data_IF_818946839602
#
_entry.id   IF_818946839602
#
_cell.length_a   1.000
_cell.length_b   1.000
_cell.length_c   1.000
_cell.angle_alpha   90.00
_cell.angle_beta   90.00
_cell.angle_gamma   90.00
#
_symmetry.space_group_name_H-M   'P 1'
#
loop_
_entity.id
_entity.type
_entity.pdbx_description
1 polymer ?
#
# COMPACT_ATOMS: atom_id res chain seq x y z
N UNK A 1 25.67 -12.70 2.02
CA UNK A 1 24.06 -11.85 1.78
C UNK A 1 23.45 -12.99 2.68
N UNK A 2 22.65 -12.53 3.17
CA UNK A 2 21.26 -13.29 4.13
C UNK A 2 20.05 -13.49 3.95
N UNK A 3 18.67 -13.55 3.66
CA UNK A 3 17.92 -13.23 3.61
C UNK A 3 17.20 -12.16 4.91
N UNK A 4 16.23 -12.05 4.89
CA UNK A 4 15.27 -10.92 6.22
C UNK A 4 15.79 -12.07 7.33
N UNK A 5 14.97 -13.34 7.16
CA UNK A 5 14.49 -14.19 8.40
C UNK A 5 15.72 -14.81 9.13
N UNK A 6 16.99 -14.93 8.82
CA UNK A 6 18.09 -15.09 9.04
C UNK A 6 18.55 -14.30 10.31
N UNK A 7 18.08 -13.20 10.06
CA UNK A 7 18.61 -11.80 11.41
C UNK A 7 17.86 -12.09 12.20
N UNK A 8 17.33 -12.70 13.10
CA UNK A 8 16.39 -13.23 14.26
C UNK A 8 17.24 -14.01 15.10
N UNK A 9 18.34 -14.56 14.31
CA UNK A 9 18.91 -15.63 14.92
C UNK A 9 20.62 -15.22 15.62
N UNK A 10 20.97 -14.07 15.26
CA UNK A 10 22.41 -13.63 15.80
C UNK A 10 23.00 -12.16 15.23
N UNK A 11 22.07 -11.12 15.40
CA UNK A 11 22.33 -9.65 14.93
C UNK A 11 23.63 -8.96 15.52
N UNK A 12 24.56 -9.71 16.25
CA UNK A 12 25.42 -9.75 17.06
C UNK A 12 27.16 -9.55 16.66
N UNK A 13 27.14 -9.75 15.03
CA UNK A 13 28.71 -10.17 15.11
C UNK A 13 28.93 -9.02 13.76
N UNK A 14 28.65 -8.65 12.98
CA UNK A 14 28.64 -8.16 11.51
C UNK A 14 29.19 -6.69 11.88
N UNK A 15 30.38 -5.92 11.08
CA UNK A 15 30.82 -4.82 11.97
C UNK A 15 29.44 -3.68 11.06
N UNK A 16 28.85 -4.09 9.80
CA UNK A 16 27.72 -3.14 9.01
C UNK A 16 26.59 -3.96 8.63
N UNK A 17 25.62 -3.00 8.66
CA UNK A 17 24.15 -3.83 7.62
C UNK A 17 24.06 -3.23 6.67
N UNK A 18 23.85 -3.72 5.32
CA UNK A 18 22.97 -3.32 4.30
C UNK A 18 21.91 -3.78 4.06
N UNK A 19 20.89 -2.57 4.13
CA UNK A 19 19.71 -3.50 4.35
C UNK A 19 18.87 -2.82 2.60
N UNK A 20 19.15 -3.87 2.05
CA UNK A 20 18.70 -4.29 0.11
C UNK A 20 16.90 -4.30 0.05
N UNK A 21 16.88 -3.05 -0.60
CA UNK A 21 15.40 -2.71 -0.74
C UNK A 21 14.28 -1.66 0.14
N UNK A 22 13.59 -1.00 -0.36
CA UNK A 22 12.61 -0.31 0.49
C UNK A 22 10.75 -0.29 0.55
N UNK A 23 10.63 -1.70 0.47
CA UNK A 23 9.32 -2.06 0.78
C UNK A 23 9.40 -2.59 2.43
N UNK A 24 7.90 -2.92 3.05
CA UNK A 24 7.97 -3.44 4.21
C UNK A 24 9.12 -4.18 5.12
N UNK A 25 9.66 -5.18 4.50
CA UNK A 25 10.20 -6.37 4.95
C UNK A 25 11.40 -5.24 5.21
N UNK A 26 12.01 -4.21 4.03
CA UNK A 26 13.46 -3.79 4.55
C UNK A 26 12.63 -2.83 5.88
N UNK A 27 12.03 -2.16 6.04
CA UNK A 27 11.64 -1.05 6.94
C UNK A 27 11.78 -1.99 8.54
N UNK A 28 10.71 -3.22 8.53
CA UNK A 28 10.81 -4.09 9.81
C UNK A 28 12.10 -4.67 10.15
N UNK A 29 13.03 -5.22 9.23
CA UNK A 29 14.64 -5.20 9.38
C UNK A 29 15.15 -4.06 10.20
N UNK A 30 15.04 -2.78 9.56
CA UNK A 30 15.80 -1.50 10.04
C UNK A 30 15.15 -1.59 11.41
N UNK A 31 13.90 -1.61 12.07
CA UNK A 31 13.23 -1.54 13.34
C UNK A 31 13.69 -2.40 13.82
N UNK A 32 13.80 -3.61 13.12
CA UNK A 32 13.96 -4.73 14.06
C UNK A 32 15.85 -4.52 14.65
N UNK A 33 16.54 -4.42 14.08
CA UNK A 33 18.17 -3.57 14.24
C UNK A 33 18.32 -2.73 14.95
N UNK A 34 17.40 -1.74 14.76
CA UNK A 34 17.79 -0.41 16.07
C UNK A 34 17.19 -1.04 17.23
N UNK A 35 16.05 -1.90 17.17
CA UNK A 35 15.27 -2.08 18.83
C UNK A 35 16.41 -2.75 19.34
N UNK A 36 17.14 -3.96 18.80
CA UNK A 36 18.68 -4.69 19.27
C UNK A 36 20.00 -3.65 19.27
N UNK A 37 19.70 -2.41 19.44
CA UNK A 37 20.85 -1.80 19.43
C UNK A 37 21.80 -1.13 18.75
N UNK A 38 21.75 -1.81 17.53
CA UNK A 38 22.56 -1.37 16.15
C UNK A 38 22.37 0.47 15.80
N UNK A 39 23.86 0.67 15.88
CA UNK A 39 23.65 2.11 15.74
C UNK A 39 23.14 2.62 14.34
N UNK A 40 22.49 3.74 14.15
CA UNK A 40 22.02 3.86 12.81
C UNK A 40 22.81 4.02 11.56
N UNK A 41 24.56 4.48 12.05
CA UNK A 41 25.26 4.74 11.57
C UNK A 41 26.01 3.60 10.84
N UNK A 42 25.64 2.55 11.65
CA UNK A 42 26.11 0.98 10.98
C UNK A 42 24.59 0.29 9.96
N UNK A 43 23.91 1.46 9.23
CA UNK A 43 22.70 0.66 9.09
C UNK A 43 23.35 1.39 7.06
N UNK A 44 23.69 0.67 6.35
CA UNK A 44 23.62 1.66 4.89
C UNK A 44 21.91 1.05 4.16
N UNK A 45 21.38 1.72 3.91
CA UNK A 45 19.93 1.75 3.59
C UNK A 45 19.61 1.49 1.72
N UNK A 46 20.01 0.75 0.83
CA UNK A 46 20.04 0.75 -0.31
C UNK A 46 18.45 0.83 -0.70
N UNK A 47 17.68 1.97 -1.34
CA UNK A 47 16.53 2.14 -1.91
C UNK A 47 16.75 2.94 -2.92
N UNK A 48 16.19 1.61 -4.04
CA UNK A 48 16.83 2.12 -5.70
C UNK A 48 15.08 2.83 -6.05
N UNK A 49 14.10 2.90 -5.23
CA UNK A 49 12.45 3.69 -5.17
C UNK A 49 12.44 4.26 -4.10
N UNK A 50 11.52 5.40 -3.50
CA UNK A 50 11.23 5.93 -2.57
C UNK A 50 10.15 5.33 -1.77
N UNK A 51 9.34 4.84 -1.36
CA UNK A 51 7.88 4.30 -0.83
C UNK A 51 7.27 5.55 -0.36
N UNK A 52 6.13 5.35 -0.78
CA UNK A 52 5.08 6.06 -0.21
C UNK A 52 4.15 5.17 0.72
N UNK A 53 4.11 5.08 2.31
CA UNK A 53 3.79 4.54 3.21
C UNK A 53 2.01 4.92 3.64
N UNK A 54 1.26 3.75 4.26
CA UNK A 54 0.20 4.38 4.60
C UNK A 54 0.53 4.51 5.98
N UNK A 55 -0.31 5.59 6.79
CA UNK A 55 -0.20 6.03 8.04
C UNK A 55 -1.50 4.40 9.17
N UNK A 56 -0.46 3.52 9.82
CA UNK A 56 -1.14 2.33 10.39
C UNK A 56 -2.16 3.05 11.51
N UNK A 57 -2.47 3.75 11.40
CA UNK A 57 -3.52 4.98 12.84
C UNK A 57 -4.42 4.76 12.10
N UNK A 58 -4.69 5.48 10.61
CA UNK A 58 -6.23 5.60 9.75
C UNK A 58 -6.70 4.48 9.39
N UNK A 59 -5.58 3.09 9.85
CA UNK A 59 -6.24 1.52 9.45
C UNK A 59 -6.54 1.57 10.27
N UNK A 60 -7.63 0.78 10.36
CA UNK A 60 -8.15 0.26 12.02
C UNK A 60 -9.86 -0.26 11.52
N UNK A 61 -10.18 -1.10 12.30
CA UNK A 61 -11.43 -1.69 12.30
C UNK A 61 -12.26 -1.04 13.15
N UNK A 62 -12.56 0.15 12.85
CA UNK A 62 -13.35 1.18 13.12
C UNK A 62 -13.99 2.21 11.94
N UNK A 63 -15.50 1.76 11.95
CA UNK A 63 -16.49 2.67 11.23
C UNK A 63 -15.63 4.16 10.60
N UNK A 64 -15.86 4.91 12.04
CA UNK A 64 -15.17 6.32 12.12
C UNK A 64 -14.05 6.14 11.09
N UNK A 65 -13.07 5.57 11.59
CA UNK A 65 -11.27 5.60 10.73
C UNK A 65 -11.46 5.66 9.59
N UNK A 66 -12.58 4.50 9.33
CA UNK A 66 -12.41 3.74 7.84
C UNK A 66 -13.20 4.67 6.36
N UNK A 67 -14.21 5.54 7.77
CA UNK A 67 -14.75 6.88 6.49
C UNK A 67 -14.00 8.15 6.63
N UNK A 68 -13.07 7.70 7.23
CA UNK A 68 -12.27 8.82 7.50
C UNK A 68 -10.85 9.42 6.73
N UNK A 69 -11.11 8.05 6.54
CA UNK A 69 -9.69 7.77 5.83
C UNK A 69 -10.48 7.69 4.25
N UNK A 70 -11.36 7.26 3.80
CA UNK A 70 -11.89 7.57 2.50
C UNK A 70 -12.54 8.70 2.05
N UNK A 71 -12.98 9.66 3.44
CA UNK A 71 -13.18 11.17 3.17
C UNK A 71 -12.00 11.80 3.10
N UNK A 72 -11.01 11.69 3.69
CA UNK A 72 -9.51 12.60 3.48
C UNK A 72 -8.75 12.10 1.91
N UNK A 73 -9.10 10.87 1.89
CA UNK A 73 -8.70 10.42 0.02
C UNK A 73 -9.59 11.44 -0.47
N UNK A 74 -10.77 10.95 -0.55
CA UNK A 74 -11.79 11.92 -1.53
C UNK A 74 -11.69 13.43 -1.72
N UNK A 75 -11.51 13.84 -0.69
CA UNK A 75 -11.12 15.33 -0.86
C UNK A 75 -9.51 15.80 -1.16
N UNK A 76 -8.45 14.97 -0.94
CA UNK A 76 -7.61 15.02 -1.06
C UNK A 76 -7.37 15.08 -2.95
N UNK A 77 -7.98 14.16 -3.24
CA UNK A 77 -8.40 14.07 -4.62
C UNK A 77 -9.34 14.80 -5.41
N UNK A 78 -9.89 15.16 -5.12
CA UNK A 78 -10.92 16.09 -5.93
C UNK A 78 -10.43 17.12 -5.83
N UNK A 79 -9.24 18.39 -5.13
CA UNK A 79 -8.38 19.36 -4.44
C UNK A 79 -7.20 19.31 -5.67
N UNK A 80 -7.07 18.06 -6.19
CA UNK A 80 -5.21 17.75 -6.50
C UNK A 80 -5.24 18.75 -7.88
N UNK A 81 -3.87 18.84 -8.36
CA UNK A 81 -3.72 19.48 -9.83
C UNK A 81 -2.79 18.12 -10.63
N UNK A 82 -2.31 16.90 -9.70
CA UNK A 82 -1.58 16.06 -10.43
C UNK A 82 -1.83 15.08 -9.33
N UNK A 83 -1.21 13.97 -9.96
CA UNK A 83 -0.49 12.51 -8.92
C UNK A 83 0.15 13.09 -8.27
N UNK A 84 1.23 14.17 -7.84
CA UNK A 84 2.32 14.00 -6.83
C UNK A 84 1.67 14.99 -5.88
N UNK A 85 0.79 16.26 -6.70
CA UNK A 85 -0.17 17.08 -5.71
C UNK A 85 -0.98 16.37 -4.54
N UNK A 86 -1.49 15.13 -5.60
CA UNK A 86 -2.56 13.98 -4.66
C UNK A 86 -1.39 13.91 -3.34
N UNK A 87 -0.70 12.83 -3.58
CA UNK A 87 0.14 12.29 -2.49
C UNK A 87 0.55 13.06 -1.56
N UNK A 88 1.29 14.33 -2.08
CA UNK A 88 1.57 15.35 -0.96
C UNK A 88 0.33 16.15 -0.17
N UNK A 89 -1.19 15.87 -0.63
CA UNK A 89 -2.61 16.02 0.14
C UNK A 89 -2.69 14.94 1.08
N UNK A 90 -2.31 14.34 0.78
CA UNK A 90 -2.41 12.54 1.67
C UNK A 90 -1.80 12.31 2.59
N UNK A 91 -0.39 13.65 2.66
CA UNK A 91 0.60 13.44 3.62
C UNK A 91 0.31 14.31 4.56
N UNK A 92 -0.04 15.54 3.72
CA UNK A 92 -0.28 16.70 4.61
C UNK A 92 -1.68 16.17 5.55
N UNK A 93 -2.78 15.31 5.15
CA UNK A 93 -3.58 14.54 5.50
C UNK A 93 -3.41 13.51 6.94
N UNK A 94 -1.97 13.73 7.02
CA UNK A 94 -1.76 12.31 7.97
C UNK A 94 -1.53 10.77 7.05
N UNK A 95 -2.50 10.50 6.04
CA UNK A 95 -3.04 9.77 5.33
C UNK A 95 -1.41 8.55 5.06
N UNK A 96 -1.16 9.53 4.48
CA UNK A 96 0.33 8.99 3.79
C UNK A 96 1.64 9.26 4.31
N UNK A 97 2.82 8.24 4.75
CA UNK A 97 4.05 8.80 5.07
C UNK A 97 4.99 9.04 3.65
N UNK A 98 6.27 9.93 3.88
CA UNK A 98 7.48 10.47 3.48
C UNK A 98 8.17 9.56 3.90
N UNK A 99 9.28 8.49 4.10
CA UNK A 99 10.27 8.46 4.77
C UNK A 99 11.23 9.81 5.01
N UNK A 100 12.01 9.95 3.92
CA UNK A 100 12.65 10.88 3.52
C UNK A 100 11.93 11.67 2.46
N UNK A 101 11.95 13.38 3.39
CA UNK A 101 11.31 14.71 2.84
C UNK A 101 12.01 15.30 1.67
N UNK A 102 13.14 15.18 1.36
CA UNK A 102 13.76 15.50 0.30
C UNK A 102 13.95 14.59 -0.88
N UNK A 103 12.85 13.62 -1.06
CA UNK A 103 13.23 12.57 -1.67
C UNK A 103 11.80 12.59 -2.65
N UNK A 104 11.32 12.57 -3.39
CA UNK A 104 10.04 12.27 -3.98
C UNK A 104 9.49 10.99 -4.57
N UNK A 105 8.75 10.27 -3.77
CA UNK A 105 8.93 8.76 -3.81
C UNK A 105 7.65 8.58 -4.82
N UNK A 106 8.35 7.60 -5.66
CA UNK A 106 7.48 6.84 -7.25
C UNK A 106 6.81 6.03 -7.04
N UNK A 107 7.58 5.08 -5.83
CA UNK A 107 6.55 3.98 -5.40
C UNK A 107 5.42 3.86 -4.73
N UNK A 108 4.52 3.47 -4.85
CA UNK A 108 3.03 3.70 -4.51
C UNK A 108 2.45 2.22 -3.79
N UNK A 109 2.58 1.48 -3.16
CA UNK A 109 2.47 0.16 -2.73
C UNK A 109 1.86 0.46 -1.22
N UNK A 110 1.96 0.88 -1.19
CA UNK A 110 1.56 2.16 0.12
C UNK A 110 1.35 0.60 1.79
N UNK A 111 2.43 -0.42 1.97
CA UNK A 111 2.25 -0.95 2.89
C UNK A 111 2.43 -0.02 4.53
N UNK A 112 1.60 -0.50 5.19
CA UNK A 112 1.30 0.36 6.75
C UNK A 112 2.96 0.27 7.32
N UNK A 113 2.61 1.79 7.93
CA UNK A 113 3.70 2.24 8.78
C UNK A 113 3.42 2.98 10.02
N UNK A 114 3.73 2.67 10.90
CA UNK A 114 3.35 3.52 12.46
C UNK A 114 4.48 4.80 12.41
N UNK A 115 3.97 6.17 13.00
CA UNK A 115 4.79 7.15 13.25
C UNK A 115 5.92 6.90 14.04
N UNK A 116 6.05 5.71 14.65
CA UNK A 116 7.13 6.00 15.81
C UNK A 116 8.00 4.43 15.12
N UNK A 117 7.96 3.80 13.95
CA UNK A 117 8.66 3.32 12.92
C UNK A 117 9.11 4.47 11.96
N UNK A 118 8.36 5.23 11.00
CA UNK A 118 8.94 6.54 10.41
C UNK A 118 9.96 7.13 11.33
N UNK A 119 10.05 7.51 12.62
CA UNK A 119 10.60 8.50 13.87
C UNK A 119 12.01 7.75 13.20
N UNK A 120 12.26 6.70 13.90
CA UNK A 120 13.33 5.54 13.88
C UNK A 120 13.77 5.53 12.66
N UNK A 121 13.45 5.32 11.45
CA UNK A 121 13.55 4.78 10.22
C UNK A 121 13.96 6.36 9.16
N UNK A 122 14.09 7.37 9.75
CA UNK A 122 14.29 8.83 9.91
C UNK A 122 15.88 8.93 10.20
N UNK A 123 16.05 8.35 11.29
CA UNK A 123 17.53 8.44 11.83
C UNK A 123 18.83 7.75 10.81
N UNK A 124 18.35 6.95 9.45
CA UNK A 124 18.94 6.06 9.11
C UNK A 124 19.27 7.38 8.16
N UNK A 125 21.18 8.03 7.91
CA UNK A 125 21.33 8.70 7.09
C UNK A 125 22.40 8.02 5.83
N UNK A 126 22.80 6.86 5.71
CA UNK A 126 23.81 6.04 5.17
C UNK A 126 22.63 5.53 4.07
N UNK A 127 21.93 6.31 3.03
CA UNK A 127 20.86 6.05 2.01
C UNK A 127 21.53 5.97 0.79
N UNK A 128 21.22 4.96 -0.06
CA UNK A 128 22.14 4.84 -1.32
C UNK A 128 20.86 4.63 -2.55
N UNK A 129 20.72 5.56 -3.33
CA UNK A 129 20.07 5.82 -4.40
C UNK A 129 20.68 5.52 -5.62
N UNK A 130 20.97 4.36 -6.15
CA UNK A 130 22.06 4.84 -7.27
C UNK A 130 21.06 2.84 -8.24
N UNK A 131 20.09 3.33 -8.09
CA UNK A 131 19.00 1.69 -8.22
C UNK A 131 19.31 1.23 -7.70
N UNK A 132 19.24 -0.58 -8.43
CA UNK A 132 19.22 -1.76 -8.48
C UNK A 132 20.72 -2.52 -8.26
N UNK A 133 20.73 -3.45 -6.98
CA UNK A 133 21.90 -3.51 -7.21
C UNK A 133 22.29 -4.66 -8.18
N UNK A 134 23.12 -4.42 -9.10
CA UNK A 134 24.00 -5.63 -10.23
C UNK A 134 24.19 -7.06 -9.76
N UNK A 135 25.53 -6.83 -8.73
CA UNK A 135 26.35 -7.58 -8.36
C UNK A 135 26.82 -7.13 -6.94
N UNK A 136 27.07 -7.86 -5.85
CA UNK A 136 28.00 -7.54 -4.69
C UNK A 136 29.63 -8.64 -5.09
N UNK A 137 30.76 -8.09 -4.25
CA UNK A 137 32.03 -8.31 -4.52
C UNK A 137 32.44 -8.41 -2.65
N UNK A 138 33.55 -8.61 -2.58
CA UNK A 138 34.10 -8.90 -0.91
C UNK A 138 34.16 -6.92 -0.97
N UNK A 139 34.51 -6.21 -1.56
CA UNK A 139 34.58 -4.63 -1.41
C UNK A 139 33.70 -3.23 -1.68
N UNK A 140 32.87 -4.16 -2.77
CA UNK A 140 32.15 -2.77 -3.07
C UNK A 140 30.58 -3.54 -3.70
N UNK A 141 29.37 -2.39 -3.86
CA UNK A 141 28.56 -2.94 -4.33
C UNK A 141 28.10 -2.34 -5.42
N UNK A 142 27.92 -2.81 -6.06
CA UNK A 142 27.96 -2.56 -7.88
C UNK A 142 26.16 -2.47 -8.08
N UNK A 143 25.69 -1.05 -8.47
CA UNK A 143 24.34 -0.41 -8.65
C UNK A 143 24.35 0.13 -10.64
N UNK A 144 22.97 -0.22 -10.25
CA UNK A 144 22.77 0.46 -12.19
C UNK A 144 23.78 2.16 -12.15
N UNK A 145 22.88 2.92 -11.38
CA UNK A 145 24.05 4.37 -11.33
C UNK A 145 25.53 4.64 -10.63
N UNK A 146 25.87 2.97 -10.32
CA UNK A 146 27.38 3.30 -9.53
C UNK A 146 27.42 2.84 -8.51
N UNK A 147 28.83 2.39 -7.74
CA UNK A 147 28.96 2.04 -6.89
C UNK A 147 29.56 2.74 -5.74
N UNK A 148 29.40 1.62 -4.64
CA UNK A 148 29.54 2.25 -3.45
C UNK A 148 30.30 1.16 -2.55
N UNK A 149 31.56 1.52 -1.63
CA UNK A 149 31.98 0.71 -1.02
C UNK A 149 31.12 -0.54 0.02
N UNK A 150 32.05 -1.17 0.29
CA UNK A 150 31.35 -2.20 0.98
C UNK A 150 32.55 -2.53 2.05
N UNK A 151 32.21 -2.28 3.17
CA UNK A 151 33.07 -1.94 4.71
C UNK A 151 33.32 -4.02 4.63
N UNK A 152 34.36 -3.94 5.32
CA UNK A 152 34.78 -5.41 5.24
C UNK A 152 33.82 -5.69 6.69
N UNK A 153 33.45 -7.25 6.84
CA UNK A 153 32.24 -7.64 8.32
C UNK A 153 31.17 -6.65 7.87
N UNK A 154 30.52 -6.10 6.75
CA UNK A 154 29.26 -6.18 6.03
C UNK A 154 28.19 -7.18 5.84
N UNK A 155 27.12 -7.60 6.65
CA UNK A 155 26.19 -8.31 6.07
C UNK A 155 24.87 -7.57 5.57
N UNK A 156 24.74 -8.22 4.31
CA UNK A 156 23.91 -7.80 3.17
C UNK A 156 22.81 -8.51 3.35
N UNK A 157 21.55 -7.77 3.99
CA UNK A 157 20.46 -8.42 4.38
C UNK A 157 19.34 -8.41 3.01
N UNK A 158 18.91 -9.03 2.37
CA UNK A 158 18.28 -9.01 1.61
C UNK A 158 16.53 -9.12 1.57
N UNK A 159 16.30 -7.80 1.49
CA UNK A 159 14.86 -7.90 1.37
C UNK A 159 13.93 -7.01 -0.04
N UNK A 160 14.99 -7.09 -1.20
CA UNK A 160 14.21 -6.53 -2.05
C UNK A 160 13.82 -7.35 -3.28
N UNK A 161 12.80 -8.63 -2.26
CA UNK A 161 12.61 -9.84 -3.33
C UNK A 161 10.90 -8.95 -3.57
N UNK A 162 10.66 -9.53 -5.02
CA UNK A 162 8.80 -8.90 -4.92
C UNK A 162 8.03 -9.22 -4.33
N UNK A 163 7.16 -8.56 -3.44
CA UNK A 163 6.35 -8.97 -2.61
C UNK A 163 4.56 -9.30 -3.16
N UNK A 164 5.51 -8.60 -3.73
CA UNK A 164 3.61 -8.53 -5.07
C UNK A 164 3.80 -8.81 -6.48
N UNK A 165 2.80 -9.23 -6.77
CA UNK A 165 2.48 -9.81 -8.44
C UNK A 165 1.49 -8.48 -9.09
N UNK A 166 1.94 -8.67 -10.53
CA UNK A 166 1.22 -7.63 -11.09
C UNK A 166 0.24 -8.47 -12.32
N UNK A 167 -0.54 -9.27 -12.02
CA UNK A 167 -0.89 -10.25 -13.25
C UNK A 167 -2.10 -9.34 -14.26
N UNK A 168 -2.51 -9.35 -15.17
CA UNK A 168 -3.56 -8.54 -15.65
C UNK A 168 -5.02 -8.76 -15.15
N UNK A 169 -5.96 -7.43 -15.15
CA UNK A 169 -6.83 -7.67 -14.82
C UNK A 169 -8.17 -8.55 -15.67
N UNK A 170 -8.30 -9.95 -15.33
CA UNK A 170 -9.13 -10.42 -15.83
C UNK A 170 -10.41 -11.06 -14.92
N UNK A 171 -11.63 -11.34 -15.28
CA UNK A 171 -13.24 -11.92 -14.24
C UNK A 171 -12.41 -12.66 -13.30
N UNK A 172 -12.47 -12.67 -12.47
CA UNK A 172 -12.44 -13.73 -11.23
C UNK A 172 -12.95 -15.12 -11.59
N UNK A 173 -14.30 -15.25 -12.26
CA UNK A 173 -14.72 -16.39 -12.21
C UNK A 173 -14.59 -16.55 -13.91
N UNK A 174 -14.37 -17.66 -13.76
CA UNK A 174 -14.39 -18.33 -15.77
C UNK A 174 -15.12 -19.87 -15.48
N UNK A 175 -16.10 -20.29 -16.41
CA UNK A 175 -16.10 -21.79 -16.34
C UNK A 175 -15.39 -22.61 -15.54
N UNK A 176 -14.18 -22.89 -15.91
CA UNK A 176 -13.16 -23.98 -15.47
C UNK A 176 -12.05 -23.59 -14.21
N UNK A 177 -12.60 -22.59 -13.86
CA UNK A 177 -11.47 -21.64 -12.45
C UNK A 177 -12.07 -20.20 -11.81
N UNK A 178 -11.24 -20.34 -10.74
CA UNK A 178 -11.29 -19.07 -9.92
C UNK A 178 -10.38 -18.63 -9.99
N UNK A 179 -10.18 -17.13 -10.58
CA UNK A 179 -8.80 -16.53 -10.23
C UNK A 179 -8.71 -15.96 -8.97
N UNK A 180 -7.26 -15.68 -8.45
CA UNK A 180 -7.52 -14.92 -7.28
C UNK A 180 -6.97 -13.92 -7.87
N UNK A 181 -7.79 -12.89 -7.39
CA UNK A 181 -7.33 -11.30 -7.77
C UNK A 181 -8.02 -10.61 -6.21
N UNK A 182 -7.59 -9.26 -6.13
CA UNK A 182 -8.00 -8.39 -5.79
C UNK A 182 -9.43 -7.92 -5.84
N UNK A 183 -10.42 -7.29 -5.10
CA UNK A 183 -11.70 -6.69 -5.47
C UNK A 183 -11.92 -5.05 -5.39
N UNK A 184 -11.68 -4.87 -4.11
CA UNK A 184 -11.16 -3.15 -3.51
C UNK A 184 -9.60 -3.39 -3.19
N UNK A 185 -9.55 -1.98 -3.21
CA UNK A 185 -8.41 -1.24 -2.50
C UNK A 185 -8.03 -1.62 -1.33
N UNK A 186 -6.71 -2.23 -0.51
CA UNK A 186 -7.23 -2.63 0.62
C UNK A 186 -7.42 -3.87 0.96
N UNK A 187 -7.51 -4.11 1.91
CA UNK A 187 -8.21 -5.17 2.77
C UNK A 187 -8.16 -6.89 2.05
N UNK A 188 -6.77 -7.51 1.60
CA UNK A 188 -7.66 -8.82 0.97
C UNK A 188 -7.88 -9.68 1.33
N UNK A 189 -8.38 -9.93 2.81
CA UNK A 189 -8.67 -11.11 3.09
C UNK A 189 -10.31 -10.81 3.54
N UNK A 190 -10.48 -9.51 3.07
CA UNK A 190 -12.29 -9.28 2.96
C UNK A 190 -12.55 -9.34 1.67
N UNK A 191 -11.94 -9.01 0.74
CA UNK A 191 -11.99 -9.44 -0.66
C UNK A 191 -12.23 -10.61 -1.30
N UNK A 192 -11.30 -11.16 -0.46
CA UNK A 192 -11.79 -12.89 -0.45
C UNK A 192 -12.80 -13.85 0.19
N UNK A 193 -12.89 -13.12 1.44
CA UNK A 193 -14.37 -13.33 2.22
C UNK A 193 -15.73 -13.17 1.16
N UNK A 194 -15.77 -11.99 0.36
CA UNK A 194 -16.66 -11.61 -0.32
C UNK A 194 -16.52 -12.05 -1.60
N UNK A 195 -15.79 -12.90 -2.06
CA UNK A 195 -15.68 -13.60 -3.08
C UNK A 195 -16.13 -14.81 -3.03
N UNK A 196 -16.31 -15.56 -1.34
CA UNK A 196 -16.62 -16.39 -0.88
C UNK A 196 -18.24 -16.53 -0.60
N UNK A 197 -18.30 -15.32 -0.09
CA UNK A 197 -19.93 -15.35 0.02
C UNK A 197 -20.76 -15.40 -1.71
N UNK A 198 -20.51 -14.39 -2.14
CA UNK A 198 -20.93 -13.92 -3.54
C UNK A 198 -21.02 -15.15 -4.32
N UNK A 199 -19.64 -16.67 -4.15
CA UNK A 199 -19.72 -17.46 -5.10
C UNK A 199 -20.75 -18.54 -4.20
N UNK A 200 -21.30 -18.38 -3.28
CA UNK A 200 -22.36 -19.05 -2.45
C UNK A 200 -23.85 -18.82 -2.37
N UNK A 201 -24.00 -17.32 -3.22
CA UNK A 201 -25.68 -16.71 -3.46
C UNK A 201 -25.65 -16.33 -4.30
N UNK A 202 -24.80 -16.36 -5.60
CA UNK A 202 -24.97 -16.06 -6.57
C UNK A 202 -24.95 -17.27 -7.67
N UNK A 203 -25.37 -17.52 -8.60
CA UNK A 203 -25.89 -18.39 -9.27
C UNK A 203 -25.33 -18.42 -10.70
N UNK A 204 -24.93 -17.63 -11.12
CA UNK A 204 -24.06 -17.36 -12.34
C UNK A 204 -22.45 -16.35 -12.02
N UNK A 205 -21.98 -16.75 -13.57
CA UNK A 205 -20.37 -16.04 -13.07
C UNK A 205 -20.49 -14.35 -13.34
N UNK A 206 -21.28 -14.19 -14.56
CA UNK A 206 -21.67 -12.71 -14.96
C UNK A 206 -21.89 -12.13 -13.92
N UNK A 207 -22.85 -12.43 -12.49
CA UNK A 207 -23.11 -11.63 -11.80
C UNK A 207 -22.60 -11.47 -10.28
N UNK A 208 -20.99 -12.74 -10.24
CA UNK A 208 -20.32 -12.92 -9.82
C UNK A 208 -18.95 -11.74 -9.71
N UNK A 209 -18.99 -11.84 -10.98
CA UNK A 209 -17.91 -10.75 -11.63
C UNK A 209 -18.65 -9.36 -11.69
N UNK A 210 -19.85 -9.27 -11.47
CA UNK A 210 -19.97 -7.83 -11.53
C UNK A 210 -19.95 -7.21 -9.99
N UNK A 211 -20.73 -7.97 -9.00
CA UNK A 211 -19.98 -7.39 -7.92
C UNK A 211 -19.01 -7.86 -7.05
N UNK A 212 -18.46 -7.97 -7.82
CA UNK A 212 -16.90 -8.86 -7.39
C UNK A 212 -15.69 -8.69 -8.65
N UNK A 213 -16.28 -7.35 -8.96
CA UNK A 213 -15.34 -6.98 -10.61
C UNK A 213 -13.48 -7.03 -9.97
N UNK A 214 -12.53 -7.70 -10.83
CA UNK A 214 -11.38 -7.82 -10.71
C UNK A 214 -10.43 -6.11 -10.70
N UNK A 215 -9.70 -6.04 -9.49
CA UNK A 215 -8.72 -5.53 -9.70
C UNK A 215 -7.35 -5.42 -9.05
N UNK A 216 -6.49 -4.28 -9.34
CA UNK A 216 -5.12 -4.97 -8.93
C UNK A 216 -4.45 -4.40 -7.79
N UNK A 217 -3.31 -4.68 -6.88
CA UNK A 217 -2.53 -3.93 -6.18
C UNK A 217 -1.48 -3.33 -7.03
N UNK A 218 -1.44 -1.89 -6.67
CA UNK A 218 -0.52 -0.78 -7.18
C UNK A 218 1.08 -1.12 -6.73
N UNK A 219 1.88 -0.45 -7.71
CA UNK A 219 3.10 0.15 -8.12
C UNK A 219 3.69 1.55 -7.94
N UNK A 220 2.66 2.03 -8.76
CA UNK A 220 3.35 3.74 -8.97
C UNK A 220 2.17 4.54 -8.73
N UNK A 221 2.54 6.03 -8.46
CA UNK A 221 0.87 6.88 -8.20
C UNK A 221 -0.19 6.10 -9.08
N UNK A 222 0.01 6.40 -10.21
CA UNK A 222 -0.72 6.01 -11.88
C UNK A 222 -1.71 4.60 -10.99
N UNK A 223 -1.11 3.87 -10.82
CA UNK A 223 -1.73 2.43 -10.53
C UNK A 223 -2.59 2.42 -8.84
N UNK A 224 -1.96 3.12 -8.44
CA UNK A 224 -2.44 3.41 -6.90
C UNK A 224 -3.95 4.51 -6.96
N UNK A 225 -3.71 5.50 -7.85
CA UNK A 225 -4.88 6.11 -8.37
C UNK A 225 -6.25 5.25 -8.94
N UNK A 226 -5.72 4.41 -10.01
CA UNK A 226 -6.71 3.28 -10.82
C UNK A 226 -7.29 2.32 -9.58
N UNK A 227 -6.52 1.13 -8.66
CA UNK A 227 -6.58 0.76 -8.30
C UNK A 227 -7.79 1.28 -7.12
N UNK A 228 -7.62 2.71 -6.32
CA UNK A 228 -9.07 3.18 -5.67
C UNK A 228 -9.98 3.67 -6.43
N UNK A 229 -10.31 4.10 -8.05
CA UNK A 229 -11.46 4.17 -8.33
C UNK A 229 -11.74 2.72 -8.25
N UNK A 230 -11.44 2.22 -8.97
CA UNK A 230 -11.95 0.80 -9.23
C UNK A 230 -12.42 -0.04 -8.11
N UNK A 231 -11.73 -0.42 -6.92
CA UNK A 231 -12.10 -0.49 -5.57
C UNK A 231 -13.29 0.36 -4.74
N UNK A 232 -13.35 1.32 -5.13
CA UNK A 232 -14.75 2.65 -4.81
C UNK A 232 -15.46 2.23 -5.79
N UNK A 233 -15.85 1.94 -6.91
CA UNK A 233 -16.89 1.31 -7.95
C UNK A 233 -17.53 0.18 -7.29
N UNK A 234 -16.61 -0.97 -7.25
CA UNK A 234 -16.70 -1.73 -6.82
C UNK A 234 -17.55 -2.10 -5.08
N UNK A 235 -17.13 -0.98 -4.27
CA UNK A 235 -17.80 -0.82 -2.96
C UNK A 235 -19.12 -0.72 -3.26
N UNK A 236 -19.41 0.65 -4.30
CA UNK A 236 -20.82 1.05 -4.63
C UNK A 236 -21.40 -0.09 -5.08
N UNK A 237 -20.93 -1.34 -6.11
CA UNK A 237 -21.70 -2.42 -6.81
C UNK A 237 -22.24 -3.37 -6.07
N UNK A 238 -21.28 -3.61 -4.90
CA UNK A 238 -21.89 -4.70 -4.15
C UNK A 238 -22.36 -4.07 -2.53
N UNK A 239 -22.34 -2.87 -2.63
CA UNK A 239 -22.87 -2.26 -1.19
C UNK A 239 -24.50 -1.97 -1.85
N UNK A 240 -24.79 -1.64 -3.22
CA UNK A 240 -26.68 -1.62 -3.45
C UNK A 240 -27.07 -2.86 -3.03
N UNK A 241 -26.67 -4.03 -3.15
CA UNK A 241 -26.83 -5.35 -2.81
C UNK A 241 -27.35 -5.27 -1.44
N UNK A 242 -28.56 -5.10 -1.21
CA UNK A 242 -29.17 -5.57 0.36
C UNK A 242 -28.52 -6.42 1.05
N UNK A 243 -29.25 -7.58 0.37
CA UNK A 243 -28.06 -9.06 1.12
C UNK A 243 -26.76 -9.28 1.48
N UNK A 244 -25.75 -8.31 0.36
CA UNK A 244 -24.59 -8.54 0.55
C UNK A 244 -24.19 -7.61 1.51
N UNK A 245 -24.80 -6.41 1.27
CA UNK A 245 -24.42 -5.14 2.85
C UNK A 245 -24.68 -5.60 3.74
N UNK A 246 -26.23 -6.43 4.10
CA UNK A 246 -26.37 -6.54 4.97
C UNK A 246 -25.14 -7.33 5.41
N UNK A 247 -24.39 -9.00 4.80
CA UNK A 247 -23.56 -9.48 5.08
C UNK A 247 -22.39 -9.24 5.44
N UNK A 248 -21.80 -7.75 4.58
CA UNK A 248 -20.59 -7.32 5.00
C UNK A 248 -20.25 -6.60 6.57
N UNK A 249 -21.33 -5.80 6.59
CA UNK A 249 -21.62 -5.45 7.86
C UNK A 249 -21.67 -5.92 9.18
N UNK A 250 -21.70 -7.68 8.90
CA UNK A 250 -21.47 -8.56 9.76
C UNK A 250 -20.22 -9.36 9.91
N UNK A 251 -19.52 -8.75 8.72
CA UNK A 251 -17.99 -9.35 8.75
C UNK A 251 -17.14 -8.88 9.26
N UNK A 252 -16.80 -9.57 10.37
CA UNK A 252 -15.36 -8.62 10.84
C UNK A 252 -14.08 -8.92 10.38
N UNK A 253 -13.99 -8.78 8.56
CA UNK A 253 -12.59 -8.59 7.74
C UNK A 253 -12.81 -6.80 6.94
N UNK A 254 -14.24 -6.43 7.32
CA UNK A 254 -14.65 -5.39 6.82
C UNK A 254 -14.28 -4.33 7.41
N UNK A 255 -13.46 -3.27 7.41
CA UNK A 255 -13.14 -2.47 8.30
C UNK A 255 -14.17 -1.56 8.36
N UNK A 256 -14.72 -1.26 7.33
CA UNK A 256 -16.23 -0.16 7.33
C UNK A 256 -17.56 -0.78 7.81
N UNK A 257 -17.18 -1.86 8.44
CA UNK A 257 -18.59 -2.72 8.66
C UNK A 257 -19.59 -1.60 10.20
N UNK A 258 -20.65 -1.22 9.23
CA UNK A 258 -21.33 -0.34 10.79
C UNK A 258 -22.57 -1.54 11.16
N UNK A 259 -22.65 -1.83 12.40
CA UNK A 259 -23.84 -2.69 13.33
C UNK A 259 -24.68 -2.16 13.19
N UNK A 260 -26.01 -2.67 13.21
CA UNK A 260 -27.23 -2.13 13.64
C UNK A 260 -26.93 -0.99 14.44
N UNK A 261 -26.15 -1.76 16.08
CA UNK A 261 -26.24 -0.35 16.99
C UNK A 261 -25.47 0.84 16.95
N UNK A 262 -24.29 0.70 15.73
CA UNK A 262 -23.97 1.73 15.12
C UNK A 262 -24.90 2.71 13.78
N UNK A 263 -25.81 1.79 13.73
CA UNK A 263 -26.41 3.24 12.79
C UNK A 263 -27.15 3.98 12.78
N UNK A 264 -27.68 4.22 13.98
CA UNK A 264 -28.59 5.23 14.44
C UNK A 264 -27.40 6.50 14.90
N UNK A 265 -25.90 5.96 15.13
CA UNK A 265 -24.95 7.08 15.98
C UNK A 265 -24.95 8.37 14.88
N UNK A 266 -24.94 9.24 16.06
CA UNK A 266 -24.67 10.41 15.32
C UNK A 266 -23.48 10.90 14.14
N UNK A 267 -22.03 10.54 15.46
CA UNK A 267 -21.17 10.74 14.61
C UNK A 267 -20.74 9.79 13.26
N UNK A 268 -21.37 8.66 13.13
CA UNK A 268 -21.21 7.40 12.02
C UNK A 268 -22.27 8.44 11.17
N UNK A 269 -23.24 8.73 10.86
CA UNK A 269 -24.15 9.51 10.33
C UNK A 269 -23.35 10.90 9.82
N UNK A 270 -22.86 11.43 10.50
CA UNK A 270 -22.12 12.62 10.22
C UNK A 270 -21.01 12.44 9.54
N UNK A 271 -20.10 11.06 9.31
CA UNK A 271 -18.92 10.58 8.38
C UNK A 271 -19.44 10.36 7.54
N UNK A 272 -20.62 9.77 7.12
CA UNK A 272 -21.36 9.30 6.19
C UNK A 272 -21.53 10.36 5.05
N UNK A 273 -22.08 11.44 5.64
CA UNK A 273 -23.23 12.45 4.89
C UNK A 273 -21.25 13.46 4.22
N UNK A 274 -20.19 13.26 5.58
CA UNK A 274 -19.16 13.99 4.77
C UNK A 274 -18.32 13.12 3.74
N UNK A 275 -18.24 11.81 3.55
CA UNK A 275 -17.81 11.30 2.54
C UNK A 275 -18.64 11.63 1.39
N UNK A 276 -20.15 11.61 1.49
CA UNK A 276 -21.11 11.78 0.41
C UNK A 276 -20.91 13.13 -0.31
N UNK A 277 -20.39 14.17 0.71
CA UNK A 277 -20.38 15.56 -0.13
C UNK A 277 -18.48 15.43 -1.39
N UNK A 278 -18.16 14.79 -0.76
CA UNK A 278 -16.98 14.80 -1.47
C UNK A 278 -16.56 13.23 -2.51
N UNK A 279 -17.54 12.36 -2.28
CA UNK A 279 -16.70 11.04 -3.00
C UNK A 279 -16.89 11.63 -4.27
N UNK A 280 -18.35 12.05 -5.18
CA UNK A 280 -18.51 12.14 -6.85
C UNK A 280 -17.14 13.20 -6.93
N UNK A 281 -16.75 13.90 -6.75
CA UNK A 281 -15.47 15.37 -7.40
C UNK A 281 -14.26 14.43 -7.09
N UNK A 282 -13.97 13.42 -5.76
CA UNK A 282 -12.41 13.13 -5.46
C UNK A 282 -12.49 11.98 -6.54
N UNK A 283 -13.80 11.16 -6.95
CA UNK A 283 -13.87 9.92 -7.56
C UNK A 283 -13.17 10.33 -9.01
N UNK A 284 -13.83 11.46 -9.52
CA UNK A 284 -14.01 11.94 -11.18
C UNK A 284 -12.73 12.35 -11.69
N UNK A 285 -11.78 12.54 -10.20
CA UNK A 285 -10.19 13.66 -10.48
C UNK A 285 -9.09 12.79 -10.13
N UNK A 286 -9.98 11.44 -9.47
CA UNK A 286 -8.77 10.07 -8.97
C UNK A 286 -9.05 9.43 -10.39
N UNK A 287 -10.07 9.45 -11.26
CA UNK A 287 -9.82 8.79 -12.93
C UNK A 287 -9.31 9.45 -13.82
N UNK A 288 -9.24 10.86 -14.17
CA UNK A 288 -8.60 11.57 -14.64
C UNK A 288 -7.17 11.61 -14.08
N UNK A 289 -6.91 11.60 -13.15
CA UNK A 289 -5.33 11.54 -12.80
C UNK A 289 -5.04 10.17 -13.05
N UNK A 290 -5.46 9.66 -13.02
CA UNK A 290 -5.11 8.06 -13.73
C UNK A 290 -4.68 7.65 -14.61
N UNK A 291 -5.31 8.50 -15.85
CA UNK A 291 -5.37 8.28 -17.04
C UNK A 291 -4.26 8.95 -17.86
N UNK A 292 -3.96 10.37 -17.04
CA UNK A 292 -3.09 11.53 -17.50
C UNK A 292 -1.44 10.72 -17.78
N UNK A 293 -1.03 10.27 -17.02
CA UNK A 293 0.50 10.24 -17.15
C UNK A 293 0.36 8.89 -18.14
N UNK A 294 -0.12 8.17 -18.48
CA UNK A 294 -0.37 7.08 -19.14
C UNK A 294 0.08 7.38 -20.73
N UNK A 295 0.18 8.74 -20.97
CA UNK A 295 0.65 8.77 -22.59
C UNK A 295 2.08 9.98 -22.20
N UNK A 296 2.30 10.11 -21.11
CA UNK A 296 3.82 10.82 -21.14
C UNK A 296 5.08 9.93 -20.82
N UNK A 297 4.33 9.21 -20.92
CA UNK A 297 5.57 7.85 -20.30
C UNK A 297 5.92 6.88 -21.74
N UNK A 298 4.93 7.11 -22.54
CA UNK A 298 5.10 6.40 -23.81
C UNK A 298 5.75 7.69 -24.65
N UNK A 299 6.60 8.74 -24.13
CA UNK A 299 7.31 9.95 -24.88
C UNK A 299 8.38 10.41 -24.36
N UNK A 300 8.74 9.05 -23.80
CA UNK A 300 10.25 9.71 -22.75
C UNK A 300 11.58 8.74 -22.84
#
# INVERSE_FOLDING_TARGET
VAPINELGSGVTTAGSYVIVGSGKTATDGIVHLLAQGVSPERIVWVRPRDPWMLNRAVVQPDPLVALGLATDTMTAAAAAESLDDLFRRLEAADVLFRIDRDADPTMAKTPTLGRWELDLLRTIENVVRLGHIRHVTRREIVLDAGTVALPPDSLIVHCAASGLQYPPVVPIWSPDKIRLQTIRAGFPCFGAALAGHVEATRDDDRERNRLCPANNLPDTLSSWARMQVRGTLATRTFGAEPDVAAWANSCALNPARITPSQRDDQDVQAALARLADVVEDGLRRLDELAHHESLSSVAG
#
